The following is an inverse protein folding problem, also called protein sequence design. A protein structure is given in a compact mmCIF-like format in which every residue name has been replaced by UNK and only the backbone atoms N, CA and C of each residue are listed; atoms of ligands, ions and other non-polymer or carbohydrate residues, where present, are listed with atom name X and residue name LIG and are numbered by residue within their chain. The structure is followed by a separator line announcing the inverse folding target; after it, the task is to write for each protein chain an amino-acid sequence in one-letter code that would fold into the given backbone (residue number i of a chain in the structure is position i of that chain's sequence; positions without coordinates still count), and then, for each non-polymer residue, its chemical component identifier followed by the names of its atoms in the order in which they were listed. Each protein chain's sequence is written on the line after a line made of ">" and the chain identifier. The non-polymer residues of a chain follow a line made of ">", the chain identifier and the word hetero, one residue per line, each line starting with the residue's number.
data_IF_429039912802
#
_entry.id   IF_429039912802
#
_cell.length_a   1.000
_cell.length_b   1.000
_cell.length_c   1.000
_cell.angle_alpha   90.00
_cell.angle_beta   90.00
_cell.angle_gamma   90.00
#
_symmetry.space_group_name_H-M   'P 1'
#
loop_
_entity.id
_entity.type
_entity.pdbx_description
1 polymer ?
#
# COMPACT_ATOMS: atom_id res chain seq x y z
N UNK A 1 -31.37 -2.69 10.41
CA UNK A 1 -30.16 -1.80 10.76
C UNK A 1 -28.77 -2.27 10.03
N UNK A 2 -28.35 -2.46 8.70
CA UNK A 2 -27.00 -2.72 8.35
C UNK A 2 -25.81 -2.11 8.83
N UNK A 3 -25.17 -3.07 9.45
CA UNK A 3 -23.92 -2.23 11.09
C UNK A 3 -22.66 -1.97 10.31
N UNK A 4 -23.19 -0.62 10.27
CA UNK A 4 -21.58 -0.28 8.88
C UNK A 4 -20.43 -0.02 9.79
N UNK A 5 -19.54 -0.68 9.31
CA UNK A 5 -17.69 -0.64 10.06
C UNK A 5 -17.28 0.16 9.85
N UNK A 6 -16.53 0.76 10.33
CA UNK A 6 -15.61 2.08 9.86
C UNK A 6 -14.35 1.26 9.73
N UNK A 7 -13.36 1.74 9.03
CA UNK A 7 -12.46 1.39 9.33
C UNK A 7 -10.73 2.28 8.60
N UNK A 8 -10.07 2.58 9.49
CA UNK A 8 -9.21 3.83 9.06
C UNK A 8 -7.92 2.86 8.58
N UNK A 9 -8.04 3.60 7.34
CA UNK A 9 -6.49 3.17 6.31
C UNK A 9 -5.62 4.62 6.55
N UNK A 10 -4.37 4.22 6.73
CA UNK A 10 -3.33 5.11 6.61
C UNK A 10 -2.17 4.57 5.23
N UNK A 11 -1.74 5.94 4.37
CA UNK A 11 -0.91 5.58 3.51
C UNK A 11 0.24 5.93 3.32
N UNK A 12 1.09 5.41 3.26
CA UNK A 12 2.85 5.73 3.64
C UNK A 12 3.85 5.39 2.76
N UNK A 13 4.75 6.08 2.30
CA UNK A 13 5.55 5.72 1.42
C UNK A 13 6.48 6.90 0.90
N UNK A 14 7.52 7.23 0.52
CA UNK A 14 8.16 8.31 -0.14
C UNK A 14 7.91 9.22 -1.10
N UNK A 15 8.35 10.58 -1.03
CA UNK A 15 7.51 11.33 -1.96
C UNK A 15 7.41 10.91 -3.42
N UNK A 16 6.43 11.79 -3.57
CA UNK A 16 6.14 11.56 -4.94
C UNK A 16 5.99 9.82 -5.51
N UNK A 17 5.47 9.17 -5.21
CA UNK A 17 5.85 7.64 -5.16
C UNK A 17 3.95 7.45 -5.79
N UNK A 18 3.36 8.69 -5.50
CA UNK A 18 1.98 8.97 -6.11
C UNK A 18 0.89 8.43 -4.91
N UNK A 19 0.89 8.28 -3.82
CA UNK A 19 -0.22 8.11 -2.84
C UNK A 19 -1.68 9.01 -3.14
N UNK A 20 -1.10 10.19 -2.75
CA UNK A 20 -2.30 11.23 -3.42
C UNK A 20 -3.11 10.73 -4.19
N UNK A 21 -2.42 10.76 -5.50
CA UNK A 21 -2.64 9.98 -6.58
C UNK A 21 -3.84 8.70 -6.84
N UNK A 22 -3.04 7.56 -5.77
CA UNK A 22 -3.96 6.87 -5.53
C UNK A 22 -5.05 7.19 -5.08
N UNK A 23 -5.06 7.83 -4.19
CA UNK A 23 -6.12 8.12 -3.22
C UNK A 23 -7.27 8.79 -4.13
N UNK A 24 -6.97 9.74 -5.08
CA UNK A 24 -8.20 10.42 -5.72
C UNK A 24 -8.18 9.84 -6.37
N UNK A 25 -7.56 8.81 -7.58
CA UNK A 25 -8.21 8.06 -8.95
C UNK A 25 -9.38 6.61 -7.88
N UNK A 26 -9.26 6.20 -6.67
CA UNK A 26 -9.96 5.73 -6.24
C UNK A 26 -11.54 6.56 -5.99
N UNK A 27 -11.00 7.09 -5.05
CA UNK A 27 -12.29 8.25 -4.38
C UNK A 27 -13.44 8.66 -5.41
N UNK A 28 -12.48 9.29 -6.68
CA UNK A 28 -13.42 9.59 -7.35
C UNK A 28 -13.43 9.82 -9.02
N UNK A 29 -12.87 8.54 -9.36
CA UNK A 29 -12.84 7.59 -10.15
C UNK A 29 -11.66 7.87 -11.86
N UNK A 30 -11.14 9.29 -10.68
CA UNK A 30 -10.71 10.32 -12.20
C UNK A 30 -8.90 10.57 -11.78
N UNK A 31 -8.03 10.61 -13.02
CA UNK A 31 -6.65 10.58 -11.73
C UNK A 31 -6.19 12.26 -11.77
N UNK A 32 -6.47 12.69 -11.00
CA UNK A 32 -5.55 13.91 -11.07
C UNK A 32 -5.08 14.54 -11.98
N UNK A 33 -4.82 16.19 -12.50
CA UNK A 33 -4.80 16.43 -13.45
C UNK A 33 -3.42 17.33 -12.93
N UNK A 34 -2.93 17.90 -11.58
CA UNK A 34 -2.10 18.61 -11.46
C UNK A 34 -1.70 17.83 -10.03
N UNK A 35 -0.28 17.74 -10.22
CA UNK A 35 0.74 17.14 -9.08
C UNK A 35 0.53 18.73 -7.97
N UNK A 36 0.35 18.15 -6.20
CA UNK A 36 -0.03 19.27 -5.54
C UNK A 36 1.07 18.31 -4.49
N UNK A 37 2.09 18.89 -3.96
CA UNK A 37 2.53 18.23 -3.03
C UNK A 37 1.44 17.87 -1.39
N UNK A 38 1.53 16.61 -1.00
CA UNK A 38 0.58 16.51 -0.18
C UNK A 38 1.47 16.40 1.34
N UNK A 39 0.63 17.56 2.31
CA UNK A 39 0.93 17.60 3.49
C UNK A 39 0.56 16.52 4.69
N UNK A 40 -0.84 16.64 4.37
CA UNK A 40 -1.90 16.00 4.70
C UNK A 40 -2.87 16.16 4.49
N UNK A 41 -3.84 15.26 4.23
CA UNK A 41 -5.48 14.61 3.22
C UNK A 41 -6.23 13.61 4.09
N UNK A 42 -7.25 13.78 4.06
CA UNK A 42 -8.47 13.14 4.49
C UNK A 42 -9.29 12.65 3.62
N UNK A 43 -9.88 11.61 3.08
CA UNK A 43 -10.74 11.16 2.23
C UNK A 43 -11.47 10.13 2.48
N UNK A 44 -12.78 9.96 2.09
CA UNK A 44 -13.90 9.07 2.82
C UNK A 44 -14.44 8.38 1.40
N UNK A 45 -14.45 6.84 2.07
CA UNK A 45 -15.85 6.46 0.85
C UNK A 45 -16.29 5.23 1.73
N UNK A 46 -17.80 5.60 0.64
CA UNK A 46 -18.44 4.17 1.52
C UNK A 46 -18.83 3.60 0.34
N UNK A 47 -17.91 2.06 0.53
CA UNK A 47 -18.55 0.69 0.12
C UNK A 47 -18.61 -0.52 0.41
N UNK A 48 -19.02 -1.34 -0.11
CA UNK A 48 -19.71 -2.47 0.15
C UNK A 48 -18.13 -3.77 -0.66
N UNK A 49 -17.88 -4.49 0.34
CA UNK A 49 -16.83 -5.52 0.26
C UNK A 49 -17.60 -6.75 1.12
N UNK A 50 -17.55 -7.65 0.24
CA UNK A 50 -18.35 -9.38 0.83
C UNK A 50 -19.28 -9.09 1.56
N UNK A 51 -20.58 -8.10 1.02
CA UNK A 51 -21.51 -8.07 1.38
C UNK A 51 -21.87 -7.03 2.53
N UNK A 52 -20.87 -6.65 3.37
CA UNK A 52 -20.62 -5.69 4.49
C UNK A 52 -20.27 -4.33 4.13
N UNK A 53 -21.34 -2.97 3.96
CA UNK A 53 -21.09 -1.48 4.28
C UNK A 53 -19.93 -1.24 4.91
N UNK A 54 -19.07 -0.53 4.60
CA UNK A 54 -17.87 -0.19 4.86
C UNK A 54 -17.42 1.34 4.90
N UNK A 55 -17.37 2.33 5.54
CA UNK A 55 -16.97 3.87 5.78
C UNK A 55 -15.20 3.69 5.61
N UNK A 56 -14.47 3.28 4.67
CA UNK A 56 -13.43 3.87 4.56
C UNK A 56 -12.89 5.04 5.01
N UNK A 57 -12.19 5.40 5.49
CA UNK A 57 -11.70 6.51 6.41
C UNK A 57 -9.78 6.42 5.82
N UNK A 58 -9.49 7.16 4.71
CA UNK A 58 -8.54 7.33 4.08
C UNK A 58 -7.21 8.78 4.29
N UNK A 59 -6.13 8.16 4.61
CA UNK A 59 -5.26 8.93 5.28
C UNK A 59 -4.60 9.18 4.62
N UNK A 60 -4.35 10.23 3.94
CA UNK A 60 -2.89 10.64 2.89
C UNK A 60 -1.85 11.42 3.50
N UNK A 61 -0.62 10.86 3.65
CA UNK A 61 0.97 11.51 4.55
C UNK A 61 1.71 11.99 3.35
N UNK A 62 2.07 13.32 3.93
CA UNK A 62 3.47 13.58 3.39
C UNK A 62 4.60 12.47 3.39
N UNK A 63 5.27 12.37 2.04
CA UNK A 63 6.36 11.07 2.57
C UNK A 63 7.75 11.61 2.48
N UNK A 64 8.05 13.37 2.29
CA UNK A 64 9.15 13.97 2.78
C UNK A 64 9.62 14.22 4.18
N UNK A 65 10.82 13.99 4.04
CA UNK A 65 11.57 13.62 5.20
C UNK A 65 11.35 15.25 6.78
N UNK A 66 10.97 15.90 6.07
CA UNK A 66 10.35 17.05 7.23
C UNK A 66 9.21 16.99 7.71
N UNK A 67 8.41 16.00 7.08
CA UNK A 67 7.16 15.62 8.20
C UNK A 67 7.73 14.22 8.52
N UNK A 68 8.73 13.44 9.24
CA UNK A 68 9.07 12.72 9.86
C UNK A 68 8.13 12.61 11.45
N UNK A 69 8.66 13.56 11.68
CA UNK A 69 7.74 13.65 13.50
C UNK A 69 6.58 14.21 13.24
N UNK A 70 5.67 14.90 12.44
CA UNK A 70 4.56 14.94 12.49
C UNK A 70 3.54 13.97 11.97
N UNK A 71 4.17 12.91 10.55
CA UNK A 71 3.67 11.77 10.02
C UNK A 71 2.85 10.74 11.51
N UNK A 72 3.56 10.56 11.88
CA UNK A 72 3.15 9.55 13.23
C UNK A 72 2.24 9.92 14.00
N UNK A 73 1.97 10.97 14.06
CA UNK A 73 0.36 11.55 14.59
C UNK A 73 -0.98 11.16 14.02
N UNK A 74 -0.52 10.68 12.60
CA UNK A 74 -1.20 9.88 11.69
C UNK A 74 -1.88 8.41 12.33
N UNK A 75 -1.30 7.46 12.61
CA UNK A 75 -0.79 5.89 13.21
C UNK A 75 -1.97 5.96 14.15
N UNK A 76 -2.23 6.45 15.34
CA UNK A 76 -3.14 6.23 16.52
C UNK A 76 -4.17 5.42 15.91
N UNK A 77 -4.94 4.25 16.57
CA UNK A 77 -6.18 3.72 15.79
C UNK A 77 -6.50 3.34 14.49
N UNK A 78 -4.83 3.29 13.98
CA UNK A 78 -5.14 2.69 12.52
C UNK A 78 -5.72 0.98 12.56
N UNK A 79 -6.68 0.47 10.85
CA UNK A 79 -6.76 -0.47 11.38
C UNK A 79 -5.64 -1.55 10.32
N UNK A 80 -5.16 -0.75 8.49
CA UNK A 80 -4.86 -0.71 7.76
C UNK A 80 -3.18 -0.22 7.57
N UNK A 81 -2.59 -0.34 7.20
CA UNK A 81 -1.15 0.54 6.02
C UNK A 81 -1.12 -0.10 4.91
N UNK A 82 -1.65 0.75 3.96
CA UNK A 82 -0.92 1.04 2.65
C UNK A 82 0.32 1.55 2.88
N UNK A 83 1.21 0.53 2.69
CA UNK A 83 2.49 1.00 2.38
C UNK A 83 3.33 1.25 1.07
N UNK A 84 3.57 2.33 0.10
CA UNK A 84 3.61 2.60 -1.00
C UNK A 84 4.86 2.62 -1.85
N UNK A 85 5.30 2.40 -2.95
CA UNK A 85 6.78 2.30 -3.21
C UNK A 85 5.99 2.30 -5.29
N UNK A 86 7.24 3.22 -5.51
CA UNK A 86 7.01 3.27 -7.04
C UNK A 86 8.00 2.03 -7.88
N UNK A 87 7.24 1.27 -8.75
CA UNK A 87 7.77 0.75 -9.18
C UNK A 87 8.92 0.54 -10.68
N UNK A 88 9.11 2.12 -10.61
CA UNK A 88 10.07 2.80 -11.26
C UNK A 88 10.84 3.68 -10.29
N UNK A 89 10.97 3.34 -9.25
CA UNK A 89 11.71 4.33 -8.08
C UNK A 89 12.67 2.65 -7.28
N UNK A 90 13.38 2.44 -7.79
CA UNK A 90 14.63 1.80 -6.82
C UNK A 90 14.73 2.24 -5.31
N UNK A 91 15.10 3.13 -5.14
CA UNK A 91 15.42 4.29 -3.85
C UNK A 91 14.01 3.95 -3.18
N UNK A 92 12.85 4.21 -3.59
CA UNK A 92 11.46 4.02 -2.90
C UNK A 92 11.01 2.64 -2.72
N UNK A 93 12.25 1.47 -3.22
CA UNK A 93 11.75 0.62 -2.60
C UNK A 93 12.57 -0.04 -1.75
N UNK A 94 13.80 0.62 -1.79
CA UNK A 94 14.52 0.36 -0.22
C UNK A 94 13.90 0.90 0.82
N UNK A 95 13.74 1.55 0.33
CA UNK A 95 12.79 2.41 1.61
C UNK A 95 11.62 1.99 2.25
N UNK A 96 11.24 0.73 1.52
CA UNK A 96 10.40 -0.14 2.60
C UNK A 96 10.70 -0.52 3.40
N UNK A 97 12.35 -1.19 3.28
CA UNK A 97 12.51 -2.04 4.07
C UNK A 97 13.28 -0.93 5.73
N UNK A 98 13.57 0.18 5.07
CA UNK A 98 14.79 0.55 5.98
C UNK A 98 14.38 1.85 6.37
N UNK A 99 13.27 2.44 5.67
CA UNK A 99 13.02 3.42 6.42
C UNK A 99 11.52 2.93 7.12
N UNK A 100 9.90 2.86 6.37
CA UNK A 100 8.89 2.53 6.11
C UNK A 100 8.49 1.45 7.15
N UNK A 101 9.15 0.40 7.34
CA UNK A 101 8.43 -0.73 7.77
C UNK A 101 9.07 -0.70 9.26
N UNK A 102 10.26 0.07 9.49
CA UNK A 102 10.75 -0.12 10.55
C UNK A 102 10.08 1.69 11.53
N UNK A 103 9.33 2.34 11.02
CA UNK A 103 8.38 3.59 11.46
C UNK A 103 7.14 2.98 11.71
N UNK A 104 6.35 2.38 10.69
CA UNK A 104 5.07 1.47 11.19
C UNK A 104 5.47 0.59 12.46
N UNK A 105 6.59 -0.09 12.30
CA UNK A 105 6.72 -1.22 13.10
C UNK A 105 6.71 -0.63 15.08
N UNK A 106 7.68 0.76 14.94
CA UNK A 106 7.93 1.76 15.94
C UNK A 106 6.74 1.98 16.83
N UNK A 107 5.94 3.09 15.64
CA UNK A 107 4.73 3.72 16.14
C UNK A 107 3.11 3.00 16.31
N UNK A 108 2.90 1.71 15.26
CA UNK A 108 1.42 0.96 15.31
C UNK A 108 2.13 -0.22 15.37
N UNK A 109 2.56 -1.08 16.35
CA UNK A 109 3.57 -2.11 16.12
C UNK A 109 2.30 -3.25 15.86
N UNK A 110 2.26 -4.26 15.15
CA UNK A 110 0.87 -5.22 14.49
C UNK A 110 -0.10 -4.75 14.20
N UNK A 111 0.02 -3.70 13.63
CA UNK A 111 -1.06 -3.10 12.35
C UNK A 111 -0.95 -3.42 11.18
N UNK A 112 -1.94 -4.24 10.32
CA UNK A 112 -1.21 -5.22 9.27
C UNK A 112 -1.00 -3.99 7.65
N UNK A 113 -0.35 -4.47 7.13
CA UNK A 113 0.54 -3.85 6.05
C UNK A 113 0.57 -4.96 4.87
N UNK A 114 -0.38 -3.67 4.23
CA UNK A 114 -0.23 -4.29 2.54
C UNK A 114 0.74 -3.13 1.83
N UNK A 115 1.25 -4.17 1.02
CA UNK A 115 2.85 -3.72 0.20
C UNK A 115 2.30 -3.13 -0.92
N UNK A 116 2.09 -2.15 -1.63
CA UNK A 116 2.02 -1.87 -2.86
C UNK A 116 2.79 -1.08 -3.61
N UNK A 117 2.89 -1.54 -4.65
CA UNK A 117 3.95 -1.17 -6.31
C UNK A 117 3.14 -0.63 -7.11
N UNK A 118 3.17 1.14 -7.09
CA UNK A 118 2.35 2.18 -7.67
C UNK A 118 3.11 2.24 -9.11
N UNK A 119 2.60 2.72 -9.61
CA UNK A 119 2.17 3.18 -11.38
C UNK A 119 3.36 2.00 -12.49
N UNK A 120 2.29 1.04 -12.09
CA UNK A 120 2.51 -0.32 -13.26
C UNK A 120 2.56 0.42 -14.09
N UNK A 121 1.78 1.05 -14.94
CA UNK A 121 1.59 1.62 -16.37
C UNK A 121 3.43 1.81 -16.96
N UNK A 122 4.19 2.29 -15.98
CA UNK A 122 5.39 3.45 -15.93
C UNK A 122 6.59 1.68 -16.39
N UNK A 123 6.46 0.43 -15.92
CA UNK A 123 6.98 -0.36 -15.66
C UNK A 123 7.64 -0.49 -16.91
N UNK A 124 6.83 -0.68 -18.13
CA UNK A 124 7.13 -1.17 -19.34
C UNK A 124 7.24 -0.24 -20.45
N UNK A 125 7.21 1.26 -19.80
CA UNK A 125 7.57 2.36 -20.44
C UNK A 125 8.97 2.35 -21.02
N UNK A 126 9.12 3.03 -22.75
CA UNK A 126 10.92 3.06 -22.89
C UNK A 126 11.45 4.13 -22.48
N UNK A 127 10.88 5.08 -21.77
CA UNK A 127 11.58 6.68 -21.46
C UNK A 127 11.84 6.04 -20.50
N UNK A 128 10.66 6.15 -19.07
CA UNK A 128 11.22 5.29 -17.69
C UNK A 128 12.79 4.41 -18.15
N UNK A 129 12.70 3.21 -18.74
CA UNK A 129 13.74 2.66 -18.59
C UNK A 129 15.06 2.70 -19.02
N UNK A 130 14.47 4.11 -20.07
CA UNK A 130 16.18 4.42 -20.56
C UNK A 130 16.62 5.29 -18.87
N UNK A 131 15.96 5.98 -18.53
CA UNK A 131 16.19 6.81 -17.37
C UNK A 131 16.76 5.93 -16.44
N UNK A 132 16.58 4.90 -16.37
CA UNK A 132 16.95 3.59 -14.81
C UNK A 132 17.98 3.38 -15.35
N UNK A 133 18.49 3.04 -16.67
CA UNK A 133 19.36 2.65 -17.40
C UNK A 133 20.27 3.61 -17.18
N UNK A 134 20.30 4.63 -17.50
CA UNK A 134 21.74 5.41 -17.45
C UNK A 134 22.31 5.83 -15.92
N UNK A 135 21.07 5.53 -14.97
CA UNK A 135 21.36 5.08 -13.84
C UNK A 135 21.74 3.60 -12.99
N UNK A 136 22.14 2.95 -14.16
CA UNK A 136 22.40 1.43 -14.09
C UNK A 136 21.17 0.63 -13.16
N UNK A 137 20.04 1.32 -13.33
CA UNK A 137 18.98 0.76 -12.45
C UNK A 137 18.16 0.08 -13.34
N UNK A 138 17.11 -1.09 -12.97
CA UNK A 138 15.80 -1.23 -13.59
C UNK A 138 14.01 -1.28 -12.84
N UNK A 139 13.58 -1.55 -13.44
CA UNK A 139 12.34 -1.54 -12.54
C UNK A 139 12.12 -2.73 -11.77
N UNK A 140 11.56 -2.13 -10.96
CA UNK A 140 11.03 -3.33 -9.80
C UNK A 140 9.89 -4.58 -10.46
N UNK A 141 10.55 -5.72 -10.31
CA UNK A 141 9.98 -7.07 -10.81
C UNK A 141 8.86 -7.52 -9.60
N UNK A 142 7.83 -7.86 -10.13
CA UNK A 142 6.54 -8.83 -9.30
C UNK A 142 7.30 -9.67 -8.19
N UNK A 143 8.12 -10.25 -8.57
CA UNK A 143 8.72 -11.01 -7.78
C UNK A 143 9.34 -10.63 -6.58
N UNK A 144 10.33 -9.39 -6.86
CA UNK A 144 11.03 -8.36 -6.30
C UNK A 144 10.25 -7.74 -4.80
N UNK A 145 9.46 -7.34 -5.37
CA UNK A 145 7.68 -6.91 -4.51
C UNK A 145 7.81 -8.21 -3.33
N UNK A 146 6.96 -8.85 -4.51
CA UNK A 146 6.61 -10.56 -3.59
C UNK A 146 7.24 -10.58 -2.17
N UNK A 147 8.85 -10.79 -2.31
CA UNK A 147 10.02 -11.10 -1.47
C UNK A 147 9.94 -9.91 -0.52
N UNK A 148 9.97 -8.82 -1.01
CA UNK A 148 10.16 -7.55 -0.13
C UNK A 148 8.65 -7.98 1.21
N UNK A 149 7.56 -7.99 0.51
CA UNK A 149 6.19 -8.44 1.35
C UNK A 149 6.30 -9.28 2.31
N UNK A 150 7.21 -10.44 2.17
CA UNK A 150 7.08 -11.57 2.76
C UNK A 150 8.05 -11.09 3.46
N UNK A 151 9.34 -10.51 3.53
CA UNK A 151 10.27 -9.66 4.60
C UNK A 151 10.06 -8.80 5.77
N UNK A 152 9.10 -8.36 5.03
CA UNK A 152 8.28 -7.21 5.74
C UNK A 152 7.17 -7.95 6.80
N UNK A 153 6.37 -8.71 6.50
CA UNK A 153 5.38 -9.42 6.88
C UNK A 153 4.09 -9.33 6.64
N UNK A 154 4.28 -8.24 5.32
CA UNK A 154 3.03 -7.65 4.74
C UNK A 154 2.16 -8.87 4.83
N UNK A 155 0.51 -8.32 5.09
CA UNK A 155 0.17 -9.19 4.81
C UNK A 155 -0.31 -9.62 3.26
N UNK A 156 -0.65 -8.93 2.34
CA UNK A 156 -0.55 -9.09 1.28
C UNK A 156 0.50 -7.97 -0.13
N UNK A 157 0.77 -8.19 -1.13
CA UNK A 157 1.49 -7.44 -2.03
C UNK A 157 0.71 -7.17 -3.21
N UNK A 158 0.25 -6.30 -3.58
CA UNK A 158 -0.23 -5.53 -5.45
C UNK A 158 0.31 -4.90 -5.90
N UNK A 159 0.35 -4.58 -6.80
CA UNK A 159 0.76 -3.58 -7.99
C UNK A 159 -0.13 -2.97 -8.49
N UNK A 160 -0.42 -1.72 -9.22
CA UNK A 160 -1.28 -1.25 -9.36
C UNK A 160 -0.62 0.52 -10.14
N UNK A 161 -1.61 1.07 -11.19
CA UNK A 161 -2.05 2.59 -11.78
C UNK A 161 -2.73 3.26 -10.90
N UNK A 162 -2.43 4.14 -10.45
CA UNK A 162 -4.18 4.62 -10.45
C UNK A 162 -4.34 5.94 -11.58
N UNK A 163 -3.44 5.67 -12.45
CA UNK A 163 -3.34 6.51 -13.90
C UNK A 163 -4.74 5.52 -14.78
N UNK A 164 -4.56 4.41 -14.91
CA UNK A 164 -4.64 3.31 -16.08
C UNK A 164 -6.07 2.94 -15.14
N UNK A 165 -5.94 2.73 -13.65
CA UNK A 165 -7.04 2.33 -12.35
C UNK A 165 -6.93 0.83 -12.44
N UNK A 166 -5.93 0.07 -13.34
CA UNK A 166 -5.48 -0.91 -12.79
C UNK A 166 -5.36 -1.66 -11.77
N UNK A 167 -5.90 -2.78 -11.55
CA UNK A 167 -6.09 -3.51 -10.15
C UNK A 167 -6.00 -2.39 -8.92
N UNK A 168 -6.83 -1.08 -9.16
CA UNK A 168 -6.71 -0.11 -8.24
C UNK A 168 -7.60 -0.35 -7.05
N UNK A 169 -9.16 -1.11 -7.84
CA UNK A 169 -9.75 -1.25 -6.38
C UNK A 169 -9.56 -2.33 -5.91
N UNK A 170 -8.59 -3.47 -5.99
CA UNK A 170 -8.19 -4.50 -5.53
C UNK A 170 -7.40 -4.43 -4.60
N UNK A 171 -6.67 -3.39 -4.49
CA UNK A 171 -5.86 -2.94 -3.23
C UNK A 171 -6.93 -2.53 -2.44
N UNK A 172 -7.33 -1.59 -2.21
CA UNK A 172 -8.39 -1.01 -1.32
C UNK A 172 -9.23 -2.49 -0.47
N UNK A 173 -9.97 -3.11 -1.60
CA UNK A 173 -10.92 -3.82 -0.99
C UNK A 173 -10.14 -5.51 -0.12
N UNK A 174 -8.91 -5.73 -0.80
CA UNK A 174 -8.04 -6.58 -0.06
C UNK A 174 -7.32 -6.09 2.10
N UNK A 175 -7.34 -4.32 1.40
CA UNK A 175 -7.26 -3.98 2.96
C UNK A 175 -8.38 -3.50 3.80
N UNK A 176 -9.97 -4.00 3.09
CA UNK A 176 -10.48 -3.74 4.23
C UNK A 176 -10.96 -5.44 4.21
N UNK A 177 -10.73 -6.77 3.41
CA UNK A 177 -10.59 -7.83 3.88
C UNK A 177 -9.49 -8.31 4.99
N UNK A 178 -8.59 -7.33 5.09
CA UNK A 178 -7.66 -7.78 5.45
C UNK A 178 -8.18 -7.36 7.21
N UNK A 179 -9.08 -6.10 7.72
CA UNK A 179 -9.34 -5.83 8.54
C UNK A 179 -10.60 -6.67 8.80
N UNK A 180 -11.41 -7.11 8.12
CA UNK A 180 -12.35 -7.63 8.39
C UNK A 180 -12.29 -8.86 8.33
N UNK A 181 -11.37 -9.89 8.04
CA UNK A 181 -10.93 -11.56 8.38
C UNK A 181 -9.59 -11.58 8.68
N UNK A 182 -9.60 -10.83 9.94
CA UNK A 182 -8.20 -11.09 10.52
C UNK A 182 -7.46 -12.68 10.40
N UNK A 183 -8.15 -13.77 11.36
CA UNK A 183 -8.12 -14.94 10.90
C UNK A 183 -7.64 -15.68 9.82
N UNK A 184 -7.83 -15.05 8.49
CA UNK A 184 -7.32 -15.50 7.09
C UNK A 184 -5.81 -15.57 7.04
N UNK A 185 -4.72 -14.94 8.03
CA UNK A 185 -3.76 -14.96 7.99
C UNK A 185 -3.38 -16.29 8.91
N UNK A 186 -3.87 -16.85 9.74
CA UNK A 186 -3.83 -18.13 10.36
C UNK A 186 -3.67 -19.64 9.91
N UNK A 187 -4.49 -19.31 8.16
CA UNK A 187 -5.04 -20.70 7.38
C UNK A 187 -3.71 -21.40 6.50
N UNK A 188 -2.88 -20.66 6.62
CA UNK A 188 -1.54 -21.12 5.78
C UNK A 188 -0.25 -21.68 6.12
N UNK A 189 -0.47 -21.32 7.62
CA UNK A 189 1.07 -22.27 8.36
C UNK A 189 0.57 -23.75 8.61
N UNK A 190 -0.12 -24.24 8.65
CA UNK A 190 -0.96 -25.04 9.14
C UNK A 190 -1.05 -26.51 8.11
N UNK A 191 -0.22 -26.38 6.85
CA UNK A 191 -0.08 -28.00 5.41
C UNK A 191 0.81 -27.78 5.46
N UNK A 192 2.27 -28.48 6.69
CA UNK A 192 3.62 -29.63 6.38
C UNK A 192 3.85 -30.07 7.21
N UNK A 193 3.10 -31.13 8.08
CA UNK A 193 3.01 -32.15 8.90
C UNK A 193 2.78 -33.06 8.55
N UNK A 194 2.32 -33.93 7.38
CA UNK A 194 2.09 -35.32 7.12
C UNK A 194 3.55 -36.31 7.62
N UNK A 195 3.77 -36.73 8.60
CA UNK A 195 4.25 -37.70 9.28
C UNK A 195 3.70 -38.76 7.93
N UNK A 196 4.80 -39.62 7.21
CA UNK A 196 5.19 -40.63 6.78
C UNK A 196 6.39 -41.51 7.90
N UNK A 197 5.34 -42.34 8.74
CA UNK A 197 5.96 -43.84 9.22
C UNK A 197 5.79 -44.93 8.17
N UNK A 198 6.50 -45.18 8.04
CA UNK A 198 6.86 -46.76 7.22
C UNK A 198 7.87 -46.80 6.76
#
# INVERSE_FOLDING_TARGET
>A
MALTRNIKCVVVGDGAVGKTCLLISYTTNAFPGEYVPTVFDNYSSQVIVDGMTVSLGLWDTAGQEDYDRLRPLSYPQTDVFLLCFSVVSPASFENVRTKWYPEIQHHSPGTPIILVGTKLDLRDDPAQIEKLRERRQTPIGYTQGSSMANDIKAAKYFECSALTQKNLKAVFDEAIRTVLNPNRRAGKAKKSSGCLLM
#
